data_IF_777976090701
#
_entry.id   IF_777976090701
#
_cell.length_a   1.000
_cell.length_b   1.000
_cell.length_c   1.000
_cell.angle_alpha   90.00
_cell.angle_beta   90.00
_cell.angle_gamma   90.00
#
_symmetry.space_group_name_H-M   'P 1'
#
loop_
_entity.id
_entity.type
_entity.pdbx_description
1 polymer ?
#
# COMPACT_ATOMS: atom_id res chain seq x y z
N UNK A 1 7.53 -1.20 10.47
CA UNK A 1 6.11 -1.75 10.53
C UNK A 1 5.84 -2.62 9.66
N UNK A 2 4.60 -3.91 9.94
CA UNK A 2 3.91 -4.61 9.43
C UNK A 2 3.42 -5.13 9.85
N UNK A 3 2.57 -6.70 9.25
CA UNK A 3 1.31 -6.88 9.73
C UNK A 3 2.11 -8.20 10.78
N UNK A 4 1.00 -8.69 11.41
CA UNK A 4 1.51 -9.84 12.64
C UNK A 4 1.39 -11.20 11.70
N UNK A 5 1.85 -12.10 11.64
CA UNK A 5 2.06 -13.49 11.71
C UNK A 5 0.98 -13.95 12.66
N UNK A 6 -0.17 -14.68 12.11
CA UNK A 6 -0.48 -15.71 13.38
C UNK A 6 -0.11 -16.93 13.16
N UNK A 7 -0.05 -17.41 12.11
CA UNK A 7 -0.13 -18.91 11.50
C UNK A 7 0.44 -19.04 10.18
N UNK A 8 1.55 -20.07 9.97
CA UNK A 8 1.79 -20.54 8.83
C UNK A 8 1.62 -22.14 8.79
N UNK A 9 0.58 -22.83 7.63
CA UNK A 9 0.85 -24.12 7.55
C UNK A 9 1.23 -24.51 6.63
N UNK A 10 1.88 -25.38 6.09
CA UNK A 10 1.78 -26.09 4.36
C UNK A 10 0.83 -26.92 4.40
N UNK A 11 0.53 -26.57 2.94
CA UNK A 11 -0.68 -27.87 2.39
C UNK A 11 -0.65 -28.88 1.74
N UNK A 12 1.06 -29.45 1.73
CA UNK A 12 1.38 -30.48 1.35
C UNK A 12 0.80 -30.78 -0.41
N UNK A 13 0.52 -29.75 -0.67
CA UNK A 13 0.77 -29.55 -2.40
C UNK A 13 2.03 -28.78 -2.69
N UNK A 14 1.93 -28.98 -4.46
CA UNK A 14 3.23 -28.61 -4.70
C UNK A 14 2.66 -27.51 -5.83
N UNK A 15 3.56 -26.32 -5.65
CA UNK A 15 2.67 -25.11 -6.64
C UNK A 15 3.81 -24.79 -7.44
N UNK A 16 3.87 -24.83 -8.62
CA UNK A 16 4.57 -24.30 -9.53
C UNK A 16 4.62 -23.29 -9.90
N UNK A 17 5.76 -22.45 -9.31
CA UNK A 17 6.29 -20.95 -9.39
C UNK A 17 7.44 -20.71 -10.16
N UNK A 18 7.35 -19.74 -10.85
CA UNK A 18 8.61 -18.89 -11.72
C UNK A 18 9.31 -18.09 -10.09
N UNK A 19 9.63 -17.73 -9.17
CA UNK A 19 9.45 -17.12 -8.32
C UNK A 19 10.71 -15.52 -8.52
N UNK A 20 11.29 -15.96 -9.30
CA UNK A 20 11.74 -14.71 -9.99
C UNK A 20 11.96 -14.12 -10.92
N UNK A 21 10.55 -14.93 -11.57
CA UNK A 21 10.07 -13.85 -13.04
C UNK A 21 10.75 -14.19 -14.48
N UNK A 22 11.85 -14.92 -13.88
CA UNK A 22 13.05 -15.40 -14.92
C UNK A 22 13.17 -16.44 -16.45
N UNK A 23 11.71 -16.96 -16.09
CA UNK A 23 11.09 -18.07 -16.99
C UNK A 23 11.85 -19.48 -16.79
N UNK A 24 11.88 -19.46 -15.14
CA UNK A 24 12.91 -21.18 -14.51
C UNK A 24 11.77 -21.40 -13.57
N UNK A 25 10.36 -21.66 -14.03
CA UNK A 25 9.35 -21.94 -13.06
C UNK A 25 9.85 -23.42 -12.28
N UNK A 26 9.34 -23.41 -10.74
CA UNK A 26 9.85 -25.05 -9.91
C UNK A 26 9.09 -25.29 -8.97
N UNK A 27 8.86 -26.84 -8.66
CA UNK A 27 7.54 -26.51 -7.77
C UNK A 27 8.34 -26.33 -6.35
N UNK A 28 7.20 -25.93 -5.89
CA UNK A 28 7.52 -25.37 -4.62
C UNK A 28 6.43 -25.93 -3.30
N UNK A 29 6.35 -26.04 -1.81
CA UNK A 29 5.87 -26.37 -1.35
C UNK A 29 4.56 -25.40 -0.85
N UNK A 30 3.42 -25.65 -1.60
CA UNK A 30 2.59 -24.94 -0.81
C UNK A 30 2.37 -24.34 0.70
N UNK A 31 1.99 -23.02 0.95
CA UNK A 31 1.60 -22.89 2.34
C UNK A 31 0.42 -21.66 2.34
N UNK A 32 -0.55 -21.57 3.41
CA UNK A 32 -1.11 -20.93 3.81
C UNK A 32 -0.48 -19.81 5.06
N UNK A 33 -0.38 -18.80 4.91
CA UNK A 33 0.25 -17.96 6.21
C UNK A 33 -1.13 -17.22 6.55
N UNK A 34 -1.35 -16.93 8.24
CA UNK A 34 -2.83 -16.13 8.65
C UNK A 34 -2.11 -14.99 8.86
N UNK A 35 -2.43 -13.60 8.11
CA UNK A 35 -1.50 -12.40 9.13
C UNK A 35 -2.85 -11.58 9.40
N UNK A 36 -2.50 -10.99 10.85
CA UNK A 36 -3.12 -10.06 11.29
C UNK A 36 -3.09 -8.71 11.33
N UNK A 37 -3.82 -7.78 11.11
CA UNK A 37 -3.77 -6.17 11.19
C UNK A 37 -4.97 -5.23 11.32
N UNK A 38 -5.30 -4.37 11.67
CA UNK A 38 -6.60 -3.49 12.08
C UNK A 38 -7.21 -3.19 10.53
N UNK A 39 -6.73 -3.28 9.63
CA UNK A 39 -7.70 -3.46 8.81
C UNK A 39 -6.35 -4.08 7.06
N UNK A 40 -6.80 -4.32 6.01
CA UNK A 40 -6.03 -4.27 5.24
C UNK A 40 -6.51 -3.46 3.72
N UNK A 41 -7.32 -2.42 4.33
CA UNK A 41 -8.05 -1.01 3.38
C UNK A 41 -6.49 -0.45 2.59
N UNK A 42 -6.33 -0.25 1.14
CA UNK A 42 -5.46 0.07 0.58
C UNK A 42 -5.75 1.68 0.09
N UNK A 43 -4.89 2.25 -0.45
CA UNK A 43 -4.94 3.62 -0.63
C UNK A 43 -5.53 2.97 -2.18
N UNK A 44 -5.46 2.03 -3.10
CA UNK A 44 -5.94 1.39 -4.31
C UNK A 44 -7.74 1.14 -3.96
N UNK A 45 -8.00 0.89 -3.13
CA UNK A 45 -9.66 0.41 -2.55
C UNK A 45 -10.37 2.12 -2.92
N UNK A 46 -9.51 3.37 -2.64
CA UNK A 46 -10.39 4.61 -2.98
C UNK A 46 -10.51 4.97 -4.22
N UNK A 47 -8.79 4.63 -4.95
CA UNK A 47 -9.00 5.05 -6.52
C UNK A 47 -9.33 4.43 -7.44
N UNK A 48 -9.73 2.99 -7.25
CA UNK A 48 -10.45 2.44 -8.34
C UNK A 48 -12.15 3.02 -8.26
N UNK A 49 -12.57 3.76 -7.27
CA UNK A 49 -14.20 4.33 -7.02
C UNK A 49 -14.26 5.61 -7.42
N UNK A 50 -12.90 6.01 -7.60
CA UNK A 50 -12.97 7.66 -8.16
C UNK A 50 -12.78 7.51 -9.71
N UNK A 51 -11.99 6.62 -9.98
CA UNK A 51 -11.70 6.41 -11.76
C UNK A 51 -12.48 5.36 -12.35
N UNK A 52 -13.81 5.24 -12.12
CA UNK A 52 -15.42 4.59 -11.98
C UNK A 52 -16.38 5.72 -11.97
N UNK A 53 -16.42 6.77 -11.11
CA UNK A 53 -16.82 7.81 -11.12
C UNK A 53 -18.18 7.68 -9.63
N UNK A 54 -17.72 6.25 -8.82
CA UNK A 54 -18.63 6.48 -8.38
C UNK A 54 -18.47 6.63 -6.67
N UNK A 55 -18.85 8.03 -6.92
CA UNK A 55 -18.31 8.89 -5.49
C UNK A 55 -19.25 8.62 -4.34
N UNK A 56 -20.40 7.83 -4.68
CA UNK A 56 -21.16 7.60 -3.36
C UNK A 56 -20.56 6.27 -2.87
N UNK A 57 -19.80 5.36 -3.28
CA UNK A 57 -19.25 4.46 -2.60
C UNK A 57 -18.07 4.22 -2.00
N UNK A 58 -17.61 5.74 -2.96
CA UNK A 58 -16.29 6.13 -2.19
C UNK A 58 -16.15 6.48 -1.05
N UNK A 59 -17.47 7.60 -0.94
CA UNK A 59 -17.94 8.25 0.06
C UNK A 59 -18.66 7.24 1.56
N UNK A 60 -19.02 6.68 1.09
CA UNK A 60 -19.05 4.86 1.87
C UNK A 60 -17.89 4.41 2.84
N UNK A 61 -17.12 4.29 1.54
CA UNK A 61 -15.78 3.93 2.01
C UNK A 61 -14.84 4.68 2.90
N UNK A 62 -14.56 6.00 2.35
CA UNK A 62 -13.87 7.04 3.67
C UNK A 62 -14.71 6.78 5.12
N UNK A 63 -16.00 6.94 5.01
CA UNK A 63 -17.23 7.48 6.09
C UNK A 63 -16.59 5.88 6.93
N UNK A 64 -16.56 4.54 6.44
CA UNK A 64 -16.57 3.40 7.19
C UNK A 64 -15.05 3.33 7.48
N UNK A 65 -14.10 3.75 6.86
CA UNK A 65 -12.51 3.66 6.88
C UNK A 65 -12.32 4.73 8.44
N UNK A 66 -12.44 6.06 8.38
CA UNK A 66 -12.29 6.81 9.35
C UNK A 66 -13.38 6.32 10.78
N UNK A 67 -14.42 6.13 11.03
CA UNK A 67 -15.21 6.10 11.82
C UNK A 67 -14.75 4.59 12.35
N UNK A 68 -14.05 3.66 11.84
CA UNK A 68 -14.05 2.38 12.47
C UNK A 68 -12.70 2.06 12.79
N UNK A 69 -11.55 2.82 12.18
CA UNK A 69 -10.31 2.31 12.30
C UNK A 69 -9.21 3.80 12.08
N UNK A 70 -9.82 4.99 12.45
CA UNK A 70 -9.40 6.51 13.08
C UNK A 70 -10.73 6.86 13.63
N UNK A 71 -11.03 6.33 14.77
CA UNK A 71 -12.30 7.26 15.47
C UNK A 71 -11.52 8.21 16.37
N UNK A 72 -10.34 9.04 16.33
CA UNK A 72 -9.92 10.07 16.81
C UNK A 72 -9.75 10.89 15.53
N UNK A 73 -10.29 10.57 14.37
CA UNK A 73 -10.63 11.60 13.73
C UNK A 73 -12.12 11.64 13.36
N UNK A 74 -12.43 12.88 12.65
CA UNK A 74 -13.91 13.01 12.13
C UNK A 74 -14.25 13.33 10.39
N UNK A 75 -15.27 12.89 10.05
CA UNK A 75 -15.44 12.98 8.74
C UNK A 75 -16.60 14.10 9.08
N UNK A 76 -17.09 14.89 9.83
CA UNK A 76 -17.82 15.69 9.56
C UNK A 76 -18.10 16.94 8.65
N UNK A 77 -16.86 17.54 8.19
CA UNK A 77 -16.29 18.31 7.73
C UNK A 77 -14.68 18.33 7.00
N UNK A 78 -13.84 18.68 5.84
CA UNK A 78 -13.12 18.80 4.99
C UNK A 78 -11.46 19.08 6.03
N UNK A 79 -11.51 19.53 7.02
CA UNK A 79 -10.96 19.67 7.71
C UNK A 79 -9.89 18.20 8.79
N UNK A 80 -11.33 17.43 9.00
CA UNK A 80 -11.40 16.04 9.32
C UNK A 80 -10.73 15.27 8.50
N UNK A 81 -11.12 15.24 7.38
CA UNK A 81 -10.92 14.38 6.41
C UNK A 81 -9.23 14.60 6.24
N UNK A 82 -8.98 16.64 5.95
CA UNK A 82 -7.46 16.49 5.67
C UNK A 82 -6.27 16.49 6.90
N UNK A 83 -7.12 16.15 8.58
CA UNK A 83 -6.67 15.68 9.99
C UNK A 83 -6.26 13.86 9.68
N UNK A 84 -7.23 13.30 8.62
CA UNK A 84 -7.08 11.92 8.32
C UNK A 84 -5.90 11.85 7.54
N UNK A 85 -5.96 12.50 6.24
CA UNK A 85 -5.06 12.16 5.38
C UNK A 85 -3.62 12.71 5.41
N UNK A 86 -3.19 13.79 6.81
CA UNK A 86 -2.40 14.07 7.25
C UNK A 86 -1.56 12.60 8.17
N UNK A 87 -2.43 12.37 8.60
CA UNK A 87 -2.11 10.84 9.96
C UNK A 87 -1.81 9.95 8.60
N UNK A 88 -2.09 10.27 7.69
CA UNK A 88 -1.78 8.65 6.56
C UNK A 88 -0.60 8.47 6.10
N UNK A 89 -0.32 9.88 5.95
CA UNK A 89 0.83 10.74 5.25
C UNK A 89 1.90 10.06 5.99
N UNK A 90 2.04 10.82 7.33
CA UNK A 90 2.85 10.30 8.29
C UNK A 90 3.64 9.14 8.66
N UNK A 91 2.45 8.55 8.65
CA UNK A 91 2.65 7.18 9.06
C UNK A 91 3.44 6.24 8.20
N UNK A 92 2.78 6.35 6.86
CA UNK A 92 3.26 6.30 5.36
C UNK A 92 4.68 6.62 5.30
N UNK A 93 5.17 7.77 5.64
CA UNK A 93 6.24 8.43 5.83
C UNK A 93 7.32 7.57 6.81
N UNK A 94 6.34 7.29 7.89
CA UNK A 94 7.68 7.14 8.47
C UNK A 94 7.92 5.49 8.55
N UNK A 95 7.17 4.42 7.78
CA UNK A 95 7.14 3.18 7.20
C UNK A 95 8.41 3.21 6.67
N UNK A 96 8.17 4.40 5.52
CA UNK A 96 9.30 4.42 4.57
C UNK A 96 10.45 4.14 4.82
N UNK A 97 10.97 5.23 6.00
CA UNK A 97 12.05 5.53 6.81
C UNK A 97 12.71 4.22 7.08
N UNK A 98 11.62 3.78 7.78
CA UNK A 98 12.28 2.38 8.22
C UNK A 98 12.51 1.16 7.71
N UNK A 99 12.27 1.06 6.20
CA UNK A 99 12.19 0.59 4.91
C UNK A 99 13.95 1.16 4.89
N UNK A 100 13.88 2.68 4.40
CA UNK A 100 15.26 3.19 3.85
C UNK A 100 16.40 2.81 4.77
N UNK A 101 16.25 2.63 5.85
CA UNK A 101 17.10 2.72 7.60
C UNK A 101 17.62 1.24 7.53
N UNK A 102 16.83 0.31 6.98
CA UNK A 102 17.57 -1.45 6.66
C UNK A 102 17.63 -1.51 5.42
N UNK A 103 17.63 -0.74 4.62
CA UNK A 103 18.17 -1.26 3.04
C UNK A 103 16.68 -2.13 2.47
N UNK A 104 15.61 -2.42 3.18
CA UNK A 104 14.60 -2.72 2.73
C UNK A 104 14.07 -2.04 1.41
N UNK A 105 13.56 -2.63 0.25
CA UNK A 105 13.03 -2.47 -1.04
C UNK A 105 11.19 -2.93 -1.06
N UNK A 106 10.77 -2.64 -1.25
CA UNK A 106 9.54 -3.44 -1.62
C UNK A 106 9.14 -3.68 -2.92
N UNK A 107 9.37 -3.41 -3.86
CA UNK A 107 9.86 -3.67 -5.36
C UNK A 107 8.27 -3.42 -6.12
N UNK A 108 7.24 -2.77 -5.75
CA UNK A 108 6.13 -2.94 -6.09
C UNK A 108 5.51 -2.26 -5.06
N UNK A 109 5.59 -0.68 -4.83
CA UNK A 109 4.37 0.33 -4.57
C UNK A 109 3.58 0.94 -5.03
N UNK A 110 3.14 0.59 -5.87
CA UNK A 110 1.98 0.87 -6.27
C UNK A 110 0.22 1.11 -5.45
N UNK A 111 -0.17 1.68 -5.20
CA UNK A 111 -1.73 1.94 -4.59
C UNK A 111 -2.27 0.81 -4.25
N UNK A 112 -2.42 0.01 -4.68
CA UNK A 112 -2.67 -1.08 -4.03
C UNK A 112 -2.22 -2.03 -3.04
N UNK A 113 -0.95 -1.43 -3.51
CA UNK A 113 0.16 -2.19 -2.13
C UNK A 113 0.88 -1.37 -1.07
N UNK A 114 -0.21 0.00 -0.80
CA UNK A 114 0.21 0.55 0.33
C UNK A 114 -1.29 0.40 1.20
N UNK A 115 -0.81 0.47 2.45
CA UNK A 115 -1.69 0.31 3.45
C UNK A 115 -2.02 1.78 4.26
N UNK A 116 -3.53 2.08 4.24
CA UNK A 116 -3.74 3.25 5.00
C UNK A 116 -3.14 3.70 6.68
N UNK A 117 -2.51 2.11 7.13
CA UNK A 117 -2.50 2.35 8.41
C UNK A 117 -0.94 2.16 8.51
N UNK A 118 -0.06 2.62 7.29
CA UNK A 118 1.47 2.63 7.37
C UNK A 118 2.16 1.30 7.69
N UNK A 119 1.24 0.28 7.43
CA UNK A 119 1.78 -1.18 7.51
C UNK A 119 2.49 -1.82 6.30
N UNK A 120 3.64 -2.61 6.10
CA UNK A 120 3.89 -3.35 5.41
C UNK A 120 3.35 -4.29 4.82
N UNK A 121 2.79 -4.39 3.67
CA UNK A 121 1.66 -5.54 3.18
C UNK A 121 2.11 -5.95 1.25
N UNK A 122 1.40 -6.86 1.01
CA UNK A 122 1.65 -7.54 -0.03
C UNK A 122 3.51 -7.32 -0.61
N UNK A 123 3.61 -8.22 0.41
CA UNK A 123 5.62 -9.19 0.20
C UNK A 123 5.20 -9.69 -1.21
N UNK A 124 5.55 -8.77 -2.51
CA UNK A 124 5.60 -9.30 -3.12
C UNK A 124 7.45 -9.79 -3.70
N UNK A 125 8.14 -9.06 -4.89
CA UNK A 125 9.53 -9.10 -4.92
C UNK A 125 9.72 -8.55 -4.65
N UNK A 126 10.03 -8.66 -2.73
CA UNK A 126 11.03 -7.60 -1.61
C UNK A 126 12.18 -8.11 -2.07
N UNK A 127 13.27 -7.14 -1.28
CA UNK A 127 14.43 -7.72 -0.80
C UNK A 127 15.01 -6.40 -0.59
N UNK A 128 16.55 -6.89 0.18
CA UNK A 128 17.33 -5.92 0.97
C UNK A 128 18.56 -5.68 0.22
N UNK A 129 19.47 -4.37 0.53
CA UNK A 129 20.79 -4.01 0.01
C UNK A 129 21.73 -5.04 0.49
N UNK A 130 22.55 -5.87 -0.29
CA UNK A 130 24.08 -6.55 -0.05
C UNK A 130 25.00 -5.13 0.47
N UNK A 131 24.52 -4.53 -0.66
CA UNK A 131 26.26 -3.11 -1.07
C UNK A 131 24.96 -1.31 -1.30
N UNK A 132 25.19 -0.81 -0.99
CA UNK A 132 24.42 0.32 -1.15
C UNK A 132 24.56 1.01 -2.70
N UNK A 133 23.33 0.58 -3.02
CA UNK A 133 22.83 1.06 -4.84
C UNK A 133 21.35 1.47 -4.64
N UNK A 134 21.18 2.92 -4.66
CA UNK A 134 20.05 3.97 -4.74
C UNK A 134 19.42 3.20 -6.09
N UNK A 135 19.65 2.73 -7.02
CA UNK A 135 18.97 1.86 -7.92
C UNK A 135 18.83 0.68 -8.34
N UNK A 136 19.11 -0.28 -7.14
CA UNK A 136 18.80 -1.46 -6.84
C UNK A 136 17.57 -2.03 -7.12
N UNK A 137 16.93 -2.83 -7.59
CA UNK A 137 15.54 -3.48 -7.34
C UNK A 137 15.14 -4.93 -7.26
N UNK A 138 14.47 -5.30 -6.79
CA UNK A 138 14.66 -6.73 -6.61
C UNK A 138 13.52 -7.07 -7.59
N UNK A 139 12.82 -5.97 -8.11
CA UNK A 139 11.50 -6.56 -9.26
C UNK A 139 12.04 -6.66 -10.64
N UNK A 140 12.46 -7.68 -11.11
CA UNK A 140 13.18 -8.19 -12.21
C UNK A 140 12.04 -7.83 -13.91
N UNK A 141 10.61 -7.44 -13.30
CA UNK A 141 9.44 -7.03 -13.89
C UNK A 141 9.46 -5.13 -14.07
N UNK A 142 9.95 -4.78 -13.27
CA UNK A 142 10.72 -3.15 -12.99
C UNK A 142 12.13 -2.71 -13.43
N UNK A 143 12.69 -4.09 -14.34
CA UNK A 143 14.30 -3.53 -14.83
C UNK A 143 14.36 -2.63 -16.03
N UNK A 144 13.26 -2.39 -16.23
CA UNK A 144 13.12 -1.34 -17.52
C UNK A 144 13.52 0.32 -16.99
N UNK A 145 12.49 0.26 -16.33
CA UNK A 145 11.34 1.50 -15.80
C UNK A 145 12.47 2.12 -14.55
N UNK A 146 12.39 0.92 -13.73
CA UNK A 146 13.09 0.66 -11.99
C UNK A 146 12.49 1.80 -11.18
N UNK A 147 11.34 1.80 -11.61
CA UNK A 147 9.90 2.83 -10.63
C UNK A 147 10.02 2.65 -9.20
N UNK A 148 10.32 1.04 -8.71
CA UNK A 148 9.90 0.97 -7.68
C UNK A 148 11.45 0.82 -6.40
N UNK A 149 12.58 1.07 -7.68
CA UNK A 149 14.04 0.82 -6.69
C UNK A 149 14.35 1.35 -5.42
N UNK A 150 15.22 1.23 -4.88
CA UNK A 150 15.35 2.07 -3.47
C UNK A 150 15.50 3.37 -3.42
N UNK A 151 16.01 4.32 -4.24
CA UNK A 151 16.46 5.76 -3.87
C UNK A 151 15.08 5.90 -4.27
N UNK A 152 13.74 5.46 -4.99
CA UNK A 152 12.74 6.53 -5.27
C UNK A 152 11.65 5.77 -4.28
N UNK A 153 11.71 4.96 -3.57
CA UNK A 153 10.51 4.55 -2.42
C UNK A 153 9.94 5.52 -1.82
N UNK A 154 11.19 7.05 -1.46
CA UNK A 154 10.22 8.07 -0.76
C UNK A 154 9.50 9.00 -1.77
N UNK A 155 9.66 8.86 -2.74
CA UNK A 155 8.96 9.64 -3.90
C UNK A 155 7.97 9.16 -4.34
N UNK A 156 7.62 7.65 -4.31
CA UNK A 156 6.55 6.79 -5.18
C UNK A 156 5.84 7.41 -3.84
N UNK A 157 6.08 6.79 -2.39
CA UNK A 157 5.70 7.38 -1.22
C UNK A 157 4.69 8.47 -1.36
N UNK A 158 5.24 9.23 -1.78
CA UNK A 158 4.75 10.55 -1.41
C UNK A 158 3.46 10.59 -3.21
N UNK A 159 4.07 10.42 -3.92
CA UNK A 159 2.78 10.27 -5.20
C UNK A 159 1.63 9.53 -4.91
N UNK A 160 2.15 8.16 -3.93
CA UNK A 160 0.88 7.32 -3.70
C UNK A 160 0.25 7.95 -2.82
N UNK A 161 0.54 8.82 -1.83
CA UNK A 161 -0.91 10.14 -0.71
C UNK A 161 -1.30 11.23 -1.77
N UNK A 162 -0.45 11.88 -2.83
CA UNK A 162 -1.21 12.48 -3.48
C UNK A 162 -2.78 11.77 -4.67
N UNK A 163 -2.38 10.74 -4.75
CA UNK A 163 -3.50 9.54 -5.24
C UNK A 163 -4.25 9.60 -4.26
N UNK A 164 -4.22 9.43 -3.23
CA UNK A 164 -5.33 9.28 -1.86
C UNK A 164 -5.66 10.35 -2.05
N UNK A 165 -5.06 11.45 -1.52
CA UNK A 165 -5.70 12.92 -1.77
C UNK A 165 -6.32 13.60 -2.29
N UNK A 166 -6.20 13.02 -3.87
CA UNK A 166 -6.94 13.34 -4.41
C UNK A 166 -8.36 12.41 -4.70
N UNK A 167 -8.52 11.23 -4.48
CA UNK A 167 -9.20 10.24 -4.12
C UNK A 167 -10.45 11.15 -3.25
N UNK A 168 -9.74 11.18 -2.04
CA UNK A 168 -10.56 11.77 -1.18
C UNK A 168 -11.56 13.27 -0.56
N UNK A 169 -10.83 14.47 -1.67
CA UNK A 169 -10.48 15.66 -1.24
C UNK A 169 -11.38 16.44 -2.97
N UNK A 170 -11.46 15.50 -3.77
CA UNK A 170 -11.76 16.07 -5.10
C UNK A 170 -13.58 15.64 -5.11
N UNK A 171 -14.07 14.58 -3.59
CA UNK A 171 -15.20 14.39 -4.04
C UNK A 171 -15.63 15.29 -2.76
N UNK A 172 -15.76 15.87 -1.95
CA UNK A 172 -16.05 16.95 -0.76
C UNK A 172 -16.44 17.91 -1.49
N UNK A 173 -15.78 18.41 -2.94
CA UNK A 173 -16.07 19.82 -3.91
C UNK A 173 -17.07 19.73 -4.43
N UNK A 174 -17.78 18.23 -4.80
CA UNK A 174 -18.75 18.02 -5.78
C UNK A 174 -19.63 18.20 -4.94
N UNK A 175 -20.00 17.33 -3.82
CA UNK A 175 -21.33 17.54 -3.14
C UNK A 175 -21.55 18.97 -2.36
N UNK A 176 -20.74 20.05 -2.21
CA UNK A 176 -20.86 20.78 -2.05
C UNK A 176 -21.89 22.11 -3.17
N UNK A 177 -21.22 21.47 -4.47
CA UNK A 177 -22.36 22.20 -5.38
C UNK A 177 -23.44 22.02 -5.68
N UNK A 178 -24.18 20.47 -4.92
CA UNK A 178 -25.62 20.16 -4.85
C UNK A 178 -26.18 20.53 -3.29
N UNK A 179 -26.18 21.03 -2.86
CA UNK A 179 -26.65 21.50 -1.77
C UNK A 179 -27.21 23.22 -2.21
#
# INVERSE_FOLDING_TARGET
PTTRALSLVTTGEMVVRDMLYDGNPAPEIGAVVCRVAPSFIRFGSFQIHTADGNHETLSQLLKHTITNHFPEHTIDDDDGIITWLKHVAATTAEMIAHWMRVGFVHGVMNTDNMSIHGLTIDYGPYGWLENYDPNWTPNTTDSSTRRYRYGQQAQIGAWNIARLAEACLLYTSDAADES
#
